data_IF_661517022497
#
_entry.id   IF_661517022497
#
_cell.length_a   1.000
_cell.length_b   1.000
_cell.length_c   1.000
_cell.angle_alpha   90.00
_cell.angle_beta   90.00
_cell.angle_gamma   90.00
#
_symmetry.space_group_name_H-M   'P 1'
#
loop_
_entity.id
_entity.type
_entity.pdbx_description
1 polymer ?
#
# COMPACT_ATOMS: atom_id res chain seq x y z
N UNK A 1 42.61 46.95 14.03
CA UNK A 1 42.42 45.90 13.08
C UNK A 1 40.57 45.00 13.57
N UNK A 2 39.91 45.40 13.76
CA UNK A 2 38.80 44.21 13.97
C UNK A 2 38.15 43.54 12.67
N UNK A 3 38.33 42.23 12.40
CA UNK A 3 37.59 41.47 11.44
C UNK A 3 36.50 41.73 11.41
N UNK A 4 35.81 41.60 10.04
CA UNK A 4 34.41 41.02 9.57
C UNK A 4 34.16 40.10 9.78
N UNK A 5 33.24 39.77 10.75
CA UNK A 5 32.29 38.47 10.80
C UNK A 5 31.47 38.28 9.64
N UNK A 6 31.17 37.32 8.74
CA UNK A 6 30.07 37.65 7.50
C UNK A 6 29.38 36.51 8.02
N UNK A 7 28.15 36.71 8.87
CA UNK A 7 26.97 35.33 9.02
C UNK A 7 26.50 34.93 7.75
N UNK A 8 26.66 34.22 6.81
CA UNK A 8 26.30 33.58 5.73
C UNK A 8 24.45 33.02 6.16
N UNK A 9 23.29 33.26 6.43
CA UNK A 9 22.70 32.48 6.88
C UNK A 9 21.82 31.57 5.59
N UNK A 10 22.32 30.43 5.51
CA UNK A 10 21.71 29.39 4.27
C UNK A 10 20.22 29.39 5.15
N UNK A 11 19.49 30.09 4.48
CA UNK A 11 18.11 29.75 4.55
C UNK A 11 17.60 28.65 3.72
N UNK A 12 17.91 26.91 4.15
CA UNK A 12 17.43 26.24 3.81
C UNK A 12 15.37 25.87 3.57
N UNK A 13 14.96 26.52 2.42
CA UNK A 13 13.54 26.14 2.07
C UNK A 13 13.32 25.12 1.94
N UNK A 14 13.15 24.14 2.86
CA UNK A 14 12.92 22.39 2.75
C UNK A 14 11.48 22.59 2.50
N UNK A 15 11.91 22.39 0.56
CA UNK A 15 10.57 21.98 0.16
C UNK A 15 10.18 20.47 0.25
N UNK A 16 9.47 20.11 1.54
CA UNK A 16 8.59 19.35 1.58
C UNK A 16 7.70 18.77 0.47
N UNK A 17 8.61 18.00 -0.12
CA UNK A 17 7.84 17.57 -1.45
C UNK A 17 7.07 16.13 -0.79
N UNK A 18 5.68 16.50 -0.55
CA UNK A 18 4.32 15.82 0.03
C UNK A 18 4.12 14.70 -1.37
N UNK A 19 5.52 13.63 -1.73
CA UNK A 19 4.80 12.76 -2.46
C UNK A 19 3.64 12.15 -2.06
N UNK A 20 2.55 12.48 -3.01
CA UNK A 20 0.99 12.07 -2.80
C UNK A 20 1.20 10.67 -3.27
N UNK A 21 1.68 9.34 -2.84
CA UNK A 21 1.56 8.29 -2.99
C UNK A 21 -0.12 7.85 -3.55
N UNK A 22 -0.06 8.20 -4.98
CA UNK A 22 -1.52 7.93 -5.84
C UNK A 22 -1.90 6.60 -5.69
N UNK A 23 -2.77 6.36 -4.87
CA UNK A 23 -3.72 5.16 -4.37
C UNK A 23 -3.41 4.41 -5.15
N UNK A 24 -2.72 3.45 -5.50
CA UNK A 24 -2.86 2.05 -6.80
C UNK A 24 -4.29 1.50 -6.71
N UNK A 25 -4.82 1.63 -7.84
CA UNK A 25 -5.95 0.74 -8.02
C UNK A 25 -5.99 -0.17 -9.00
N UNK A 26 -6.36 -1.29 -8.65
CA UNK A 26 -6.24 -2.86 -9.30
C UNK A 26 -7.81 -2.83 -9.90
N UNK A 27 -7.75 -2.73 -11.20
CA UNK A 27 -9.46 -3.56 -12.13
C UNK A 27 -9.67 -5.07 -12.07
N UNK A 28 -10.50 -4.96 -11.32
CA UNK A 28 -10.75 -6.55 -11.37
C UNK A 28 -12.35 -6.78 -11.87
N UNK A 29 -12.45 -7.95 -12.49
CA UNK A 29 -13.38 -8.46 -13.36
C UNK A 29 -14.44 -9.16 -12.76
N UNK A 30 -13.48 -9.98 -11.53
CA UNK A 30 -14.68 -11.03 -10.93
C UNK A 30 -13.85 -10.74 -9.44
N UNK A 31 -14.52 -10.93 -8.65
CA UNK A 31 -14.25 -11.03 -7.02
C UNK A 31 -14.98 -12.02 -6.54
N UNK A 32 -14.21 -12.96 -5.84
CA UNK A 32 -12.41 -12.64 -5.58
C UNK A 32 -11.55 -13.33 -6.59
N UNK A 33 -12.48 -14.39 -7.84
CA UNK A 33 -11.44 -14.86 -8.62
C UNK A 33 -10.01 -13.91 -8.86
N UNK A 34 -10.08 -12.65 -9.36
CA UNK A 34 -8.73 -12.03 -9.62
C UNK A 34 -8.14 -11.44 -8.42
N UNK A 35 -7.87 -12.17 -7.51
CA UNK A 35 -7.09 -11.86 -6.44
C UNK A 35 -6.06 -12.06 -6.52
N UNK A 36 -5.18 -12.63 -7.76
CA UNK A 36 -4.48 -12.96 -7.73
C UNK A 36 -3.44 -11.75 -9.27
N UNK A 37 -4.21 -10.86 -9.59
CA UNK A 37 -3.68 -9.66 -10.61
C UNK A 37 -3.65 -8.26 -8.78
N UNK A 38 -4.03 -8.74 -7.96
CA UNK A 38 -2.84 -8.13 -6.71
C UNK A 38 -1.49 -8.84 -6.07
N UNK A 39 -0.74 -7.89 -5.86
CA UNK A 39 0.90 -8.42 -5.74
C UNK A 39 0.44 -8.58 -4.27
N UNK A 40 1.00 -10.04 -3.83
CA UNK A 40 1.59 -10.11 -2.42
C UNK A 40 1.83 -8.88 -1.19
N UNK A 41 2.86 -7.84 -2.33
CA UNK A 41 3.30 -6.85 -1.35
C UNK A 41 2.04 -6.21 -1.26
N UNK A 42 0.92 -6.27 -2.03
CA UNK A 42 -0.63 -4.65 -1.15
C UNK A 42 -0.94 -5.48 0.35
N UNK A 43 -0.82 -6.93 0.01
CA UNK A 43 -1.69 -8.11 1.01
C UNK A 43 -0.88 -7.80 2.62
N UNK A 44 -1.73 -7.53 3.48
CA UNK A 44 -0.89 -7.39 4.96
C UNK A 44 -2.11 -8.94 5.68
N UNK A 45 -1.28 -9.45 6.26
CA UNK A 45 -1.95 -11.04 7.28
C UNK A 45 -2.18 -10.20 8.36
N UNK A 46 -2.95 -9.82 9.07
CA UNK A 46 -3.36 -9.35 10.61
C UNK A 46 -3.15 -10.85 11.15
N UNK A 47 -3.06 -10.58 12.65
CA UNK A 47 -2.59 -11.31 13.78
C UNK A 47 -3.85 -12.27 13.97
N UNK A 48 -5.10 -12.01 13.52
CA UNK A 48 -6.29 -12.78 13.87
C UNK A 48 -6.68 -13.38 12.35
N UNK A 49 -5.79 -13.69 11.19
CA UNK A 49 -5.72 -13.94 10.77
C UNK A 49 -6.28 -13.98 9.48
N UNK A 50 -6.69 -12.81 9.34
CA UNK A 50 -7.39 -11.61 8.37
C UNK A 50 -5.98 -11.43 7.17
N UNK A 51 -6.38 -11.59 5.61
CA UNK A 51 -6.00 -10.66 4.93
C UNK A 51 -6.58 -9.34 4.43
N UNK A 52 -5.60 -8.12 4.47
CA UNK A 52 -6.12 -7.10 4.66
C UNK A 52 -5.58 -6.20 3.24
N UNK A 53 -6.11 -5.53 2.15
CA UNK A 53 -5.20 -4.93 1.23
C UNK A 53 -4.68 -3.73 1.79
N UNK A 54 -3.66 -3.40 2.05
CA UNK A 54 -2.95 -1.84 2.23
C UNK A 54 -2.00 -1.29 1.36
N UNK A 55 -2.52 -1.76 0.19
CA UNK A 55 -1.34 -1.13 -0.82
C UNK A 55 -2.39 -0.47 -1.52
N UNK A 56 -3.18 -0.27 -1.85
CA UNK A 56 -4.58 0.46 -2.33
C UNK A 56 -5.51 0.09 -2.58
N UNK A 57 -6.34 0.05 -3.50
CA UNK A 57 -8.09 -0.22 -3.84
C UNK A 57 -8.34 -1.13 -4.77
N UNK A 58 -9.20 -1.89 -5.24
CA UNK A 58 -10.12 -2.75 -6.05
C UNK A 58 -10.78 -1.89 -6.54
N UNK A 59 -11.11 -2.10 -7.93
CA UNK A 59 -11.79 -1.37 -8.88
C UNK A 59 -12.98 -2.47 -9.61
N UNK A 60 -13.48 -2.77 -9.25
CA UNK A 60 -15.03 -4.26 -9.95
C UNK A 60 -16.13 -3.17 -10.41
N UNK A 61 -16.21 -3.13 -11.79
CA UNK A 61 -17.20 -2.28 -12.71
C UNK A 61 -16.80 -0.51 -12.34
N UNK A 62 -17.70 -0.44 -11.86
CA UNK A 62 -18.09 1.04 -11.78
C UNK A 62 -17.11 1.02 -9.98
N UNK A 63 -17.57 0.39 -9.42
CA UNK A 63 -17.24 0.87 -7.86
C UNK A 63 -16.04 0.78 -7.62
N UNK A 64 -15.25 1.31 -6.77
CA UNK A 64 -13.92 1.05 -6.17
C UNK A 64 -14.25 0.68 -4.71
N UNK A 65 -13.44 -0.39 -4.40
CA UNK A 65 -13.34 -0.70 -2.84
C UNK A 65 -12.06 -0.40 -2.05
N UNK A 66 -11.89 0.00 -1.12
CA UNK A 66 -10.85 0.57 -0.36
C UNK A 66 -10.64 -0.49 1.15
N UNK A 67 -9.93 -0.78 1.84
CA UNK A 67 -9.95 -1.62 2.88
C UNK A 67 -10.18 -3.16 3.13
N UNK A 68 -10.10 -3.66 2.07
CA UNK A 68 -10.49 -5.09 1.57
C UNK A 68 -10.14 -6.17 2.81
N UNK A 69 -11.20 -6.73 3.31
CA UNK A 69 -10.45 -7.85 4.22
C UNK A 69 -11.04 -8.87 3.91
N UNK A 70 -10.39 -9.85 3.55
CA UNK A 70 -10.78 -11.47 3.50
C UNK A 70 -10.39 -12.31 4.70
N UNK A 71 -11.05 -13.40 5.38
CA UNK A 71 -10.72 -13.47 6.45
C UNK A 71 -11.65 -15.15 5.98
N UNK A 72 -11.08 -16.33 6.43
CA UNK A 72 -11.12 -17.80 6.29
C UNK A 72 -12.21 -18.71 5.06
N UNK A 73 -12.54 -17.70 3.85
CA UNK A 73 -13.05 -18.05 2.61
C UNK A 73 -12.01 -18.21 1.71
N UNK A 74 -12.42 -18.67 0.15
CA UNK A 74 -12.07 -19.42 -0.63
C UNK A 74 -10.28 -18.24 -0.48
N UNK A 75 -10.82 -16.94 -0.82
CA UNK A 75 -9.92 -15.78 -0.93
C UNK A 75 -8.69 -15.77 -0.18
N UNK A 76 -9.42 -15.78 1.36
CA UNK A 76 -8.13 -16.35 2.82
C UNK A 76 -7.03 -17.39 2.32
N UNK A 77 -7.88 -18.12 1.76
CA UNK A 77 -7.17 -19.81 1.73
C UNK A 77 -6.19 -19.38 0.30
N UNK A 78 -6.44 -18.75 -0.74
CA UNK A 78 -5.54 -18.08 -2.06
C UNK A 78 -4.36 -17.86 -1.21
N UNK A 79 -5.22 -16.54 -1.10
CA UNK A 79 -3.88 -15.63 -0.38
C UNK A 79 -2.49 -16.39 0.65
N UNK A 80 -3.49 -17.02 1.53
CA UNK A 80 -2.41 -18.06 2.43
C UNK A 80 -1.52 -19.31 1.72
N UNK A 81 -1.77 -19.60 0.59
CA UNK A 81 -0.80 -20.41 -0.50
C UNK A 81 -0.05 -19.66 -1.08
N UNK A 82 -0.62 -18.72 -1.52
CA UNK A 82 0.27 -17.27 -2.55
C UNK A 82 1.17 -16.80 -2.08
N UNK A 83 0.63 -15.64 -0.86
CA UNK A 83 1.28 -14.92 -0.22
C UNK A 83 1.99 -15.29 1.73
N UNK A 84 1.50 -16.34 1.84
CA UNK A 84 2.25 -16.11 3.21
C UNK A 84 3.40 -16.84 3.10
N UNK A 85 3.97 -17.71 2.21
CA UNK A 85 4.62 -18.24 2.58
C UNK A 85 5.86 -17.23 2.40
N UNK A 86 6.07 -15.73 2.37
CA UNK A 86 7.13 -14.85 2.55
C UNK A 86 7.69 -14.59 3.93
N UNK A 87 7.23 -15.64 4.70
CA UNK A 87 8.24 -15.11 5.94
C UNK A 87 8.60 -16.26 6.32
N UNK A 88 10.34 -16.36 5.94
CA UNK A 88 11.39 -16.32 6.72
C UNK A 88 12.27 -15.46 6.64
#
# INVERSE_FOLDING_TARGET
>A
MSRLGILTAVALIGAAASARADEQVWEVQSWPGDIDLIPCSAWTKSSDGTWVLTGGAVKLGSETMNNIGVKGDAAAHKLDRECGTKKK
#
